data_IF_498307596999
#
_entry.id   IF_498307596999
#
_cell.length_a   1.000
_cell.length_b   1.000
_cell.length_c   1.000
_cell.angle_alpha   90.00
_cell.angle_beta   90.00
_cell.angle_gamma   90.00
#
_symmetry.space_group_name_H-M   'P 1'
#
loop_
_entity.id
_entity.type
_entity.pdbx_description
1 polymer ?
#
# COMPACT_ATOMS: atom_id res chain seq x y z
N UNK A 1 28.26 52.46 -19.87
CA UNK A 1 27.55 51.67 -20.60
C UNK A 1 28.21 50.28 -20.38
N UNK A 2 27.90 49.92 -18.79
CA UNK A 2 28.32 48.62 -18.17
C UNK A 2 28.21 48.66 -16.63
N UNK A 3 26.63 48.71 -16.41
CA UNK A 3 26.05 48.89 -15.12
C UNK A 3 25.91 47.17 -14.97
N UNK A 4 26.46 47.59 -13.59
CA UNK A 4 26.10 46.24 -12.71
C UNK A 4 25.16 45.33 -12.83
N UNK A 5 23.99 46.36 -12.91
CA UNK A 5 22.38 45.88 -13.41
C UNK A 5 22.55 44.79 -14.42
N UNK A 6 22.99 44.98 -15.72
CA UNK A 6 22.83 44.72 -16.69
C UNK A 6 23.83 43.56 -16.68
N UNK A 7 24.72 43.30 -15.82
CA UNK A 7 25.24 42.17 -15.78
C UNK A 7 25.01 41.07 -14.78
N UNK A 8 24.14 41.43 -13.80
CA UNK A 8 23.54 40.89 -13.40
C UNK A 8 21.64 40.12 -14.13
N UNK A 9 21.38 41.43 -14.68
CA UNK A 9 19.99 40.46 -15.59
C UNK A 9 21.04 39.19 -16.26
N UNK A 10 22.46 39.50 -17.43
CA UNK A 10 23.04 38.28 -18.35
C UNK A 10 22.80 37.06 -16.64
N UNK A 11 23.33 37.07 -15.58
CA UNK A 11 23.52 35.56 -15.03
C UNK A 11 22.12 35.18 -14.77
N UNK A 12 21.28 36.10 -13.88
CA UNK A 12 19.88 35.81 -14.13
C UNK A 12 19.44 34.97 -15.38
N UNK A 13 19.40 35.67 -16.27
CA UNK A 13 19.08 35.16 -18.04
C UNK A 13 19.29 33.57 -17.69
N UNK A 14 21.00 33.29 -17.83
CA UNK A 14 21.21 32.53 -17.85
C UNK A 14 21.18 31.02 -16.97
N UNK A 15 20.97 31.81 -16.19
CA UNK A 15 20.81 30.55 -14.72
C UNK A 15 18.95 30.29 -14.79
N UNK A 16 18.50 31.34 -15.49
CA UNK A 16 16.95 30.38 -15.52
C UNK A 16 16.72 30.01 -16.61
N UNK A 17 17.54 30.33 -17.36
CA UNK A 17 17.52 29.25 -18.79
C UNK A 17 17.68 28.04 -18.66
N UNK A 18 18.86 27.82 -17.84
CA UNK A 18 19.41 26.28 -17.27
C UNK A 18 18.18 25.58 -16.77
N UNK A 19 18.07 26.28 -15.71
CA UNK A 19 16.88 25.91 -14.74
C UNK A 19 15.88 25.28 -15.83
N UNK A 20 15.52 26.24 -16.83
CA UNK A 20 14.26 25.96 -17.85
C UNK A 20 14.26 24.92 -18.83
N UNK A 21 16.00 24.17 -18.85
CA UNK A 21 16.52 23.45 -19.89
C UNK A 21 16.13 21.97 -19.22
N UNK A 22 16.76 21.76 -17.66
CA UNK A 22 16.62 21.00 -16.58
C UNK A 22 15.37 20.56 -16.76
N UNK A 23 14.52 21.12 -16.23
CA UNK A 23 12.84 21.12 -15.69
C UNK A 23 12.13 20.67 -17.26
N UNK A 24 12.29 21.23 -18.28
CA UNK A 24 11.86 20.66 -19.99
C UNK A 24 12.66 18.91 -19.76
N UNK A 25 13.69 19.06 -19.22
CA UNK A 25 14.06 17.24 -19.43
C UNK A 25 13.89 16.34 -18.39
N UNK A 26 13.56 16.89 -17.13
CA UNK A 26 12.71 16.18 -16.44
C UNK A 26 11.70 15.62 -16.96
N UNK A 27 10.70 16.48 -17.52
CA UNK A 27 9.45 16.16 -17.68
C UNK A 27 9.21 15.50 -19.15
N UNK A 28 10.26 15.49 -19.78
CA UNK A 28 10.17 15.04 -21.05
C UNK A 28 10.60 13.10 -20.72
N UNK A 29 11.43 13.59 -19.91
CA UNK A 29 12.14 11.87 -19.28
C UNK A 29 11.15 11.35 -18.66
N UNK A 30 10.22 11.54 -17.79
CA UNK A 30 8.95 11.34 -16.90
C UNK A 30 7.48 11.06 -18.23
N UNK A 31 7.72 11.95 -19.19
CA UNK A 31 6.43 11.38 -19.66
C UNK A 31 6.34 10.34 -20.79
N UNK A 32 7.84 9.82 -21.60
CA UNK A 32 7.88 8.77 -21.81
C UNK A 32 8.01 7.72 -21.62
N UNK A 33 8.23 7.66 -20.26
CA UNK A 33 8.64 6.63 -18.91
C UNK A 33 7.43 5.81 -18.92
N UNK A 34 7.24 4.36 -19.38
CA UNK A 34 6.45 3.95 -19.09
C UNK A 34 6.10 3.53 -17.60
N UNK A 35 5.47 3.82 -16.89
CA UNK A 35 4.97 3.26 -15.62
C UNK A 35 4.41 1.79 -15.29
N UNK A 36 3.94 1.16 -16.12
CA UNK A 36 3.53 -0.88 -16.11
C UNK A 36 5.03 -1.01 -15.44
N UNK A 37 5.10 -1.59 -14.19
CA UNK A 37 6.18 -2.25 -13.37
C UNK A 37 5.44 -3.53 -13.25
N UNK A 38 5.99 -4.94 -14.23
CA UNK A 38 5.06 -6.46 -14.23
C UNK A 38 6.04 -6.90 -12.71
N UNK A 39 5.04 -7.09 -12.24
CA UNK A 39 5.23 -7.36 -10.51
C UNK A 39 4.51 -8.96 -10.66
N UNK A 40 5.57 -9.99 -10.34
CA UNK A 40 5.19 -11.47 -10.40
C UNK A 40 4.27 -11.38 -8.98
N UNK A 41 3.19 -11.91 -8.84
CA UNK A 41 2.53 -12.43 -7.86
C UNK A 41 2.30 -13.99 -7.88
N UNK A 42 2.47 -14.43 -6.78
CA UNK A 42 2.21 -15.95 -6.77
C UNK A 42 1.52 -15.93 -5.18
N UNK A 43 0.58 -16.78 -5.26
CA UNK A 43 -0.43 -16.81 -4.45
C UNK A 43 -0.61 -18.42 -4.24
N UNK A 44 -0.72 -18.86 -2.90
CA UNK A 44 -0.62 -19.91 -2.69
C UNK A 44 -1.22 -20.27 -1.38
N UNK A 45 -1.74 -21.51 -1.09
CA UNK A 45 -2.69 -22.57 -0.09
C UNK A 45 -3.43 -21.17 0.72
N UNK A 46 -4.81 -21.07 -0.04
CA UNK A 46 -5.80 -20.41 0.31
C UNK A 46 -6.62 -21.12 1.10
N UNK A 47 -7.08 -21.14 2.59
CA UNK A 47 -7.81 -21.59 3.16
C UNK A 47 -8.52 -20.72 3.99
N UNK A 48 -9.87 -21.15 4.14
CA UNK A 48 -10.88 -20.14 5.15
C UNK A 48 -11.78 -21.36 6.03
N UNK A 49 -11.49 -20.68 7.51
CA UNK A 49 -12.08 -21.52 8.46
C UNK A 49 -13.06 -20.75 9.19
N UNK A 50 -13.79 -21.22 9.08
CA UNK A 50 -15.60 -20.59 9.97
C UNK A 50 -15.04 -20.75 11.47
N UNK A 51 -15.00 -19.97 11.86
CA UNK A 51 -15.23 -19.86 13.65
C UNK A 51 -16.57 -20.05 13.93
N UNK A 52 -17.10 -20.63 15.28
CA UNK A 52 -17.62 -19.98 16.12
C UNK A 52 -17.44 -19.14 17.37
N UNK A 53 -18.12 -18.38 17.44
CA UNK A 53 -18.30 -17.21 17.88
C UNK A 53 -18.87 -17.90 19.53
N UNK A 54 -17.92 -18.17 20.63
CA UNK A 54 -18.36 -18.96 21.51
C UNK A 54 -18.83 -17.73 22.73
N UNK A 55 -18.80 -16.38 22.52
CA UNK A 55 -18.70 -14.92 23.63
C UNK A 55 -20.44 -14.75 23.58
N UNK A 56 -20.99 -15.71 24.46
CA UNK A 56 -21.98 -15.47 24.93
C UNK A 56 -23.29 -15.20 24.59
N UNK A 57 -24.38 -15.15 24.71
CA UNK A 57 -26.22 -15.40 24.03
C UNK A 57 -26.31 -14.34 23.83
N UNK A 58 -25.20 -12.94 23.97
CA UNK A 58 -26.27 -11.40 23.34
C UNK A 58 -25.63 -11.18 21.94
N UNK A 59 -24.99 -11.83 21.04
CA UNK A 59 -23.89 -11.39 20.22
C UNK A 59 -23.19 -12.52 19.35
N UNK A 60 -23.34 -13.26 18.23
CA UNK A 60 -23.57 -14.08 18.04
C UNK A 60 -22.47 -13.16 16.08
N UNK A 61 -21.03 -13.07 16.27
CA UNK A 61 -20.55 -12.17 15.31
C UNK A 61 -19.81 -13.47 14.23
N UNK A 62 -20.23 -13.44 13.38
CA UNK A 62 -19.35 -14.62 12.42
C UNK A 62 -17.80 -14.29 12.02
N UNK A 63 -16.55 -15.11 12.96
CA UNK A 63 -15.48 -15.14 13.01
C UNK A 63 -15.23 -16.32 11.58
N UNK A 64 -14.36 -15.63 10.76
CA UNK A 64 -13.63 -16.71 10.39
C UNK A 64 -11.81 -16.25 10.42
N UNK A 65 -11.23 -17.28 10.20
CA UNK A 65 -9.60 -17.37 10.37
C UNK A 65 -9.58 -17.43 8.74
N UNK A 66 -8.34 -16.90 7.72
CA UNK A 66 -8.27 -16.73 6.63
C UNK A 66 -6.73 -17.03 6.39
N UNK A 67 -6.37 -18.17 6.32
CA UNK A 67 -4.89 -18.30 5.79
C UNK A 67 -4.50 -18.48 4.50
N UNK A 68 -3.63 -17.51 3.75
CA UNK A 68 -2.54 -17.04 2.71
C UNK A 68 -1.48 -17.21 2.38
N UNK A 69 -0.79 -17.65 1.39
CA UNK A 69 0.56 -17.13 1.43
C UNK A 69 0.99 -16.34 -0.05
N UNK A 70 1.29 -15.43 0.74
CA UNK A 70 1.19 -14.30 -0.64
C UNK A 70 2.98 -14.33 -0.67
N UNK A 71 3.66 -14.59 -2.18
CA UNK A 71 4.90 -13.87 -2.13
C UNK A 71 4.72 -13.11 -3.60
N UNK A 72 5.70 -11.61 -3.52
CA UNK A 72 5.41 -10.82 -4.60
C UNK A 72 7.10 -10.40 -4.84
N UNK A 73 7.13 -10.29 -5.87
CA UNK A 73 8.53 -9.44 -5.94
C UNK A 73 8.40 -7.70 -6.79
N UNK A 74 8.40 -7.36 -6.24
CA UNK A 74 7.89 -5.41 -6.07
C UNK A 74 9.24 -4.78 -6.43
N UNK A 75 10.42 -5.20 -6.37
CA UNK A 75 12.08 -4.48 -6.80
C UNK A 75 11.72 -4.11 -8.21
N UNK A 76 11.62 -3.82 -9.08
CA UNK A 76 10.45 -3.66 -10.39
C UNK A 76 9.70 -2.29 -10.41
N UNK A 77 9.58 -2.12 -9.24
CA UNK A 77 8.49 -0.67 -9.40
C UNK A 77 8.99 -0.10 -8.34
N UNK A 78 10.37 -0.31 -7.85
CA UNK A 78 11.13 0.88 -6.95
C UNK A 78 11.86 1.57 -7.83
N UNK A 79 11.56 2.85 -8.60
CA UNK A 79 11.69 3.73 -9.64
C UNK A 79 12.66 4.92 -8.74
N UNK A 80 13.10 5.68 -9.89
CA UNK A 80 14.01 6.92 -9.12
C UNK A 80 12.76 7.70 -8.49
N UNK A 81 11.95 8.12 -8.89
CA UNK A 81 10.58 9.27 -8.58
C UNK A 81 9.88 7.98 -7.50
N UNK A 82 9.47 6.62 -7.56
CA UNK A 82 8.82 5.98 -6.44
C UNK A 82 9.84 5.73 -5.19
N UNK A 83 9.79 6.56 -3.51
CA UNK A 83 10.19 6.70 -2.66
C UNK A 83 9.64 5.57 -1.29
N UNK A 84 7.66 5.64 -1.81
CA UNK A 84 6.99 4.34 -0.63
C UNK A 84 5.78 3.44 -1.44
N UNK A 85 5.53 2.82 -1.33
CA UNK A 85 4.61 1.91 -1.84
C UNK A 85 3.77 1.66 -0.64
N UNK A 86 2.01 2.03 -0.96
CA UNK A 86 1.14 1.50 -0.07
C UNK A 86 0.42 0.04 -0.52
N UNK A 87 0.75 -1.09 0.18
CA UNK A 87 0.27 -1.91 0.09
C UNK A 87 -0.74 -2.03 0.81
N UNK A 88 -1.55 -3.32 0.15
CA UNK A 88 -3.44 -3.40 1.25
C UNK A 88 -3.38 -5.02 0.48
N UNK A 89 -3.63 -5.23 1.28
CA UNK A 89 -5.07 -6.96 0.95
C UNK A 89 -6.82 -6.46 1.45
N UNK A 90 -6.97 -6.65 0.43
CA UNK A 90 -9.03 -6.42 0.86
C UNK A 90 -9.39 -7.73 0.22
N UNK A 91 -10.07 -8.49 1.18
CA UNK A 91 -11.32 -9.38 0.70
C UNK A 91 -12.65 -8.82 -0.03
N UNK A 92 -13.13 -9.21 -0.61
CA UNK A 92 -14.29 -8.96 -1.39
C UNK A 92 -15.27 -10.10 -1.32
N UNK A 93 -16.80 -9.96 -0.59
CA UNK A 93 -17.57 -10.80 0.02
C UNK A 93 -18.93 -10.46 -0.30
N UNK A 94 -20.27 -11.51 -0.98
CA UNK A 94 -21.38 -11.12 -1.29
C UNK A 94 -22.25 -11.96 -0.09
N UNK A 95 -23.09 -10.85 0.50
CA UNK A 95 -24.26 -11.76 1.12
C UNK A 95 -25.49 -11.45 0.69
N UNK A 96 -26.51 -12.11 1.08
CA UNK A 96 -27.60 -12.05 1.17
C UNK A 96 -28.61 -10.79 0.87
N UNK A 97 -28.37 -9.96 2.01
CA UNK A 97 -28.10 -8.65 2.12
C UNK A 97 -27.67 -7.44 1.28
N UNK A 98 -26.13 -8.10 1.20
CA UNK A 98 -25.44 -6.67 0.36
C UNK A 98 -24.46 -7.43 -0.62
N UNK A 99 -24.61 -6.60 -1.85
CA UNK A 99 -24.14 -7.42 -3.31
C UNK A 99 -22.29 -7.55 -3.21
N UNK A 100 -21.82 -7.05 -2.69
CA UNK A 100 -20.68 -6.43 -2.54
C UNK A 100 -20.11 -6.04 -1.08
N UNK A 101 -19.84 -6.46 -0.30
CA UNK A 101 -18.89 -6.16 1.22
C UNK A 101 -17.38 -6.21 0.63
N UNK A 102 -16.55 -5.34 0.96
CA UNK A 102 -14.98 -4.99 1.42
C UNK A 102 -14.55 -5.19 2.14
N UNK A 103 -13.84 -5.82 3.31
CA UNK A 103 -12.41 -5.96 4.48
C UNK A 103 -11.72 -5.52 4.04
N UNK A 104 -10.57 -4.64 4.66
CA UNK A 104 -9.00 -4.86 4.61
C UNK A 104 -8.74 -5.73 5.36
N UNK A 105 -7.60 -6.61 4.94
CA UNK A 105 -7.29 -7.80 5.67
C UNK A 105 -5.83 -7.84 6.33
N UNK A 106 -5.06 -6.64 5.51
CA UNK A 106 -3.84 -6.32 5.82
C UNK A 106 -3.01 -5.26 4.97
N UNK A 107 -2.35 -4.42 5.82
CA UNK A 107 -1.73 -3.37 5.13
C UNK A 107 0.00 -3.18 5.52
N UNK A 108 0.53 -2.74 4.14
CA UNK A 108 2.16 -2.71 4.54
C UNK A 108 2.42 -1.35 4.24
N UNK A 109 3.11 -0.64 4.66
CA UNK A 109 4.12 0.12 4.02
C UNK A 109 5.57 0.21 3.75
N UNK A 110 6.00 -0.14 2.11
CA UNK A 110 7.03 -0.17 1.91
C UNK A 110 8.39 0.70 1.40
N UNK A 111 9.42 1.15 2.06
CA UNK A 111 9.82 2.12 1.94
C UNK A 111 11.01 1.70 0.96
N UNK A 112 11.89 2.40 0.00
CA UNK A 112 13.22 2.36 -0.78
C UNK A 112 13.96 2.17 0.08
N UNK A 113 15.02 0.78 -0.30
CA UNK A 113 15.75 0.53 0.50
C UNK A 113 15.81 -0.45 1.82
N UNK A 114 13.95 -0.86 1.89
CA UNK A 114 13.35 -2.24 2.18
C UNK A 114 13.89 -3.01 2.17
N UNK A 115 13.88 -4.92 1.48
CA UNK A 115 13.64 -5.64 1.20
C UNK A 115 12.65 -5.77 0.13
N UNK A 116 12.33 -5.43 -1.41
CA UNK A 116 11.71 -5.37 -1.91
C UNK A 116 10.94 -7.07 -2.52
N UNK A 117 10.98 -7.75 -1.80
CA UNK A 117 10.45 -9.43 -1.80
C UNK A 117 9.44 -9.37 -0.78
N UNK A 118 8.15 -9.33 -1.23
CA UNK A 118 7.04 -9.59 0.02
C UNK A 118 7.19 -11.47 0.43
N UNK A 119 7.15 -11.64 1.21
CA UNK A 119 6.74 -12.65 1.53
C UNK A 119 5.64 -12.56 2.64
N UNK A 120 4.08 -13.15 2.89
CA UNK A 120 3.29 -12.93 3.50
C UNK A 120 2.57 -14.50 3.84
N UNK A 121 3.01 -14.83 5.31
CA UNK A 121 2.58 -15.82 5.89
C UNK A 121 2.14 -16.27 6.74
N UNK A 122 0.82 -15.18 7.29
CA UNK A 122 0.21 -14.94 8.41
C UNK A 122 -1.09 -15.56 8.12
N UNK A 123 -1.82 -15.94 9.58
CA UNK A 123 -3.15 -16.37 9.49
C UNK A 123 -3.77 -15.12 10.47
N UNK A 124 -4.72 -14.41 9.45
CA UNK A 124 -5.78 -13.66 9.43
C UNK A 124 -7.31 -13.88 10.30
N UNK A 125 -7.54 -13.00 11.25
CA UNK A 125 -9.04 -13.14 11.96
C UNK A 125 -9.84 -11.86 11.42
N UNK A 126 -11.00 -12.38 10.96
CA UNK A 126 -11.50 -11.38 10.58
C UNK A 126 -13.21 -11.18 11.06
N UNK A 127 -13.58 -10.30 11.60
CA UNK A 127 -14.76 -10.72 11.94
C UNK A 127 -15.70 -9.74 10.82
N UNK A 128 -17.18 -10.61 10.07
CA UNK A 128 -18.03 -9.86 9.22
C UNK A 128 -18.96 -9.16 9.56
N UNK A 129 -19.40 -8.93 11.01
CA UNK A 129 -20.27 -8.13 11.53
C UNK A 129 -19.64 -6.80 11.72
N UNK A 130 -18.47 -6.31 11.84
CA UNK A 130 -17.66 -4.62 11.64
C UNK A 130 -17.03 -4.38 10.91
N UNK A 131 -17.12 -5.34 10.11
CA UNK A 131 -15.73 -4.82 8.44
C UNK A 131 -14.60 -4.40 9.32
N UNK A 132 -14.25 -5.17 10.81
CA UNK A 132 -13.09 -4.73 11.55
C UNK A 132 -12.35 -5.80 12.06
N UNK A 133 -11.41 -5.74 11.92
CA UNK A 133 -10.40 -6.93 12.46
C UNK A 133 -10.33 -7.03 14.43
N UNK A 134 -10.79 -8.56 14.79
CA UNK A 134 -10.50 -9.28 15.67
C UNK A 134 -8.70 -9.24 15.93
N UNK A 135 -7.72 -7.97 15.98
CA UNK A 135 -6.55 -8.48 16.14
C UNK A 135 -6.03 -10.40 17.38
N UNK A 136 -5.56 -10.25 16.32
CA UNK A 136 -4.62 -12.00 17.48
C UNK A 136 -4.23 -11.65 18.50
N UNK A 137 -4.27 -12.10 19.35
CA UNK A 137 -3.13 -11.84 20.75
C UNK A 137 -2.24 -12.68 20.61
N UNK A 138 -0.68 -11.89 20.17
CA UNK A 138 0.47 -11.74 20.39
C UNK A 138 0.97 -11.50 21.96
N UNK A 139 1.58 -12.79 22.35
CA UNK A 139 2.54 -12.98 23.08
C UNK A 139 2.64 -11.40 24.06
N UNK A 140 2.85 -10.47 23.30
CA UNK A 140 3.85 -9.43 23.42
C UNK A 140 2.93 -7.68 23.79
N UNK A 141 1.52 -7.60 23.81
CA UNK A 141 0.91 -7.01 24.53
C UNK A 141 1.02 -5.43 23.87
N UNK A 142 1.16 -5.18 22.97
CA UNK A 142 1.28 -3.83 22.16
C UNK A 142 -0.34 -4.02 20.91
N UNK A 143 -0.94 -3.00 21.24
CA UNK A 143 -1.93 -2.77 19.71
C UNK A 143 -1.81 -0.97 19.45
N UNK A 144 -1.66 -0.87 18.60
CA UNK A 144 -3.05 0.29 18.07
C UNK A 144 -3.58 -0.21 17.19
N UNK A 145 -4.60 -1.07 16.84
CA UNK A 145 -5.40 -1.33 15.65
C UNK A 145 -6.35 -0.15 15.76
N UNK A 146 -5.98 0.73 14.56
CA UNK A 146 -6.89 1.92 13.83
C UNK A 146 -8.40 1.29 13.30
N UNK A 147 -9.08 1.62 13.90
CA UNK A 147 -10.42 1.33 13.25
C UNK A 147 -11.11 2.86 12.63
N UNK A 148 -10.86 3.09 11.47
CA UNK A 148 -11.84 3.93 10.79
C UNK A 148 -12.92 2.94 10.43
N UNK A 149 -14.12 3.31 11.41
CA UNK A 149 -15.13 3.49 11.27
C UNK A 149 -15.87 4.91 10.34
N UNK A 150 -16.05 5.15 9.60
CA UNK A 150 -16.46 5.32 8.19
C UNK A 150 -17.92 5.08 7.80
#
# INVERSE_FOLDING_TARGET
MNTLLSRANSLFAFTLSVMAALTLGCILTTAFKDRSAPVRLHVSRILLKKVEDFTGPRKRSDLGFITFHISADLEKTFDWNVKQLFLYLSAEYSTKSNAVNQVVLWDKILLRGENPKLDLKDNFVYSTEKNAFACPWDAMGKMPCFSNAA
#
